data_IF_502826539238
#
_entry.id   IF_502826539238
#
_cell.length_a   1.000
_cell.length_b   1.000
_cell.length_c   1.000
_cell.angle_alpha   90.00
_cell.angle_beta   90.00
_cell.angle_gamma   90.00
#
_symmetry.space_group_name_H-M   'P 1'
#
loop_
_entity.id
_entity.type
_entity.pdbx_description
1 polymer ?
#
# COMPACT_ATOMS: atom_id res chain seq x y z
N UNK A 1 -2.34 12.43 -20.59
CA UNK A 1 -2.15 10.99 -20.83
C UNK A 1 -1.17 10.21 -21.61
N UNK A 2 -0.17 9.19 -21.13
CA UNK A 2 1.02 8.79 -21.36
C UNK A 2 1.01 7.69 -22.58
N UNK A 3 -0.23 7.85 -23.63
CA UNK A 3 -0.15 7.59 -24.67
C UNK A 3 0.20 6.28 -24.80
N UNK A 4 -0.58 5.13 -23.72
CA UNK A 4 -0.72 4.13 -23.14
C UNK A 4 -2.18 3.84 -23.15
N UNK A 5 -2.77 2.94 -23.92
CA UNK A 5 -4.28 2.04 -24.26
C UNK A 5 -4.15 0.75 -24.36
N UNK A 6 -5.13 -0.01 -23.26
CA UNK A 6 -5.18 -0.82 -22.97
C UNK A 6 -6.80 -1.30 -22.84
N UNK A 7 -7.46 -2.15 -23.52
CA UNK A 7 -8.58 -2.94 -23.45
C UNK A 7 -9.01 -3.07 -22.24
N UNK A 8 -9.49 -2.93 -20.78
CA UNK A 8 -9.04 -3.58 -19.45
C UNK A 8 -10.95 -3.76 -19.22
N UNK A 9 -11.26 -4.42 -18.96
CA UNK A 9 -12.35 -5.39 -18.07
C UNK A 9 -12.62 -5.17 -17.16
N UNK A 10 -13.30 -4.52 -15.81
CA UNK A 10 -13.18 -4.87 -14.88
C UNK A 10 -14.75 -5.58 -14.37
N UNK A 11 -15.12 -6.43 -13.52
CA UNK A 11 -15.90 -7.42 -13.10
C UNK A 11 -15.91 -7.30 -11.59
N UNK A 12 -17.12 -7.80 -10.88
CA UNK A 12 -17.33 -8.31 -9.95
C UNK A 12 -17.19 -10.01 -9.76
N UNK A 13 -17.32 -10.68 -8.97
CA UNK A 13 -16.93 -12.08 -8.85
C UNK A 13 -17.14 -12.13 -7.10
N UNK A 14 -17.48 -13.38 -7.10
CA UNK A 14 -16.88 -13.93 -5.45
C UNK A 14 -16.72 -15.29 -5.54
N UNK A 15 -15.91 -15.66 -4.52
CA UNK A 15 -15.55 -17.49 -3.85
C UNK A 15 -16.91 -18.03 -2.92
N UNK A 16 -16.72 -18.74 -3.24
CA UNK A 16 -17.67 -19.69 -2.17
C UNK A 16 -16.81 -20.69 -1.24
N UNK A 17 -17.00 -19.90 -0.10
CA UNK A 17 -16.04 -20.49 1.00
C UNK A 17 -17.29 -20.63 2.57
N UNK A 18 -17.63 -21.92 2.22
CA UNK A 18 -17.80 -23.26 3.25
C UNK A 18 -17.24 -23.18 4.20
N UNK A 19 -16.31 -23.75 3.83
CA UNK A 19 -14.84 -23.55 4.30
C UNK A 19 -13.86 -23.14 4.77
N UNK A 20 -13.99 -21.95 4.56
CA UNK A 20 -13.82 -20.51 4.92
C UNK A 20 -13.65 -20.26 6.67
N UNK A 21 -12.72 -19.05 6.81
CA UNK A 21 -12.97 -18.31 8.35
C UNK A 21 -12.45 -17.02 8.40
N UNK A 22 -12.20 -16.78 9.39
CA UNK A 22 -11.74 -15.56 10.03
C UNK A 22 -9.93 -15.26 9.46
N UNK A 23 -9.74 -16.44 9.73
CA UNK A 23 -7.82 -16.91 9.11
C UNK A 23 -7.84 -17.19 7.98
N UNK A 24 -8.75 -18.33 7.86
CA UNK A 24 -8.24 -18.99 6.64
C UNK A 24 -9.13 -18.83 5.30
N UNK A 25 -8.43 -18.55 3.97
CA UNK A 25 -9.12 -18.45 2.87
C UNK A 25 -9.05 -19.83 2.03
N UNK A 26 -10.37 -20.55 1.97
CA UNK A 26 -10.23 -21.78 1.70
C UNK A 26 -11.16 -22.09 0.47
N UNK A 27 -11.23 -21.70 -0.89
CA UNK A 27 -12.25 -21.94 -2.05
C UNK A 27 -13.01 -23.20 -1.73
N UNK A 28 -14.21 -23.25 -1.31
CA UNK A 28 -14.64 -24.63 -1.93
C UNK A 28 -14.94 -25.42 -3.43
N UNK A 29 -14.79 -23.72 -4.47
CA UNK A 29 -14.61 -24.00 -5.80
C UNK A 29 -13.18 -23.30 -6.05
N UNK A 30 -12.42 -23.49 -7.25
CA UNK A 30 -10.80 -23.17 -7.71
C UNK A 30 -11.66 -21.75 -8.68
N UNK A 31 -12.98 -22.12 -9.56
CA UNK A 31 -13.69 -20.89 -10.09
C UNK A 31 -14.47 -19.98 -9.24
N UNK A 32 -14.12 -18.35 -9.29
CA UNK A 32 -15.32 -17.45 -9.06
C UNK A 32 -16.18 -17.44 -10.00
N UNK A 33 -17.60 -17.09 -9.26
CA UNK A 33 -18.96 -16.39 -9.89
C UNK A 33 -19.34 -15.57 -10.01
N UNK A 34 -19.44 -15.17 -11.08
CA UNK A 34 -19.77 -13.66 -11.42
C UNK A 34 -21.16 -12.96 -10.48
N UNK A 35 -20.89 -11.58 -9.76
CA UNK A 35 -22.10 -11.25 -8.93
C UNK A 35 -23.48 -11.35 -10.28
N UNK A 36 -24.28 -11.49 -9.64
CA UNK A 36 -25.74 -11.31 -10.87
C UNK A 36 -25.63 -9.89 -10.95
N UNK A 37 -25.72 -9.53 -12.79
CA UNK A 37 -25.93 -8.62 -12.86
C UNK A 37 -27.06 -8.20 -13.57
N UNK A 38 -28.53 -8.02 -13.17
CA UNK A 38 -29.82 -7.94 -13.41
C UNK A 38 -29.82 -6.40 -13.53
N UNK A 39 -29.72 -6.04 -14.79
CA UNK A 39 -29.68 -5.08 -15.91
C UNK A 39 -28.82 -3.82 -14.68
N UNK A 40 -27.62 -3.58 -14.97
CA UNK A 40 -26.54 -2.76 -14.75
C UNK A 40 -27.02 -1.28 -14.77
N UNK A 41 -27.40 -0.89 -13.83
CA UNK A 41 -27.55 0.61 -13.83
C UNK A 41 -26.77 1.84 -14.09
N UNK A 42 -27.09 2.66 -15.13
CA UNK A 42 -26.03 3.46 -15.05
C UNK A 42 -26.40 4.93 -15.25
N UNK A 43 -25.83 5.79 -14.29
CA UNK A 43 -25.67 7.10 -14.22
C UNK A 43 -24.47 8.06 -14.62
N UNK A 44 -24.34 8.74 -15.91
CA UNK A 44 -23.29 9.30 -15.90
C UNK A 44 -23.29 11.03 -15.60
N UNK A 45 -21.89 11.53 -15.05
CA UNK A 45 -22.45 13.29 -14.70
C UNK A 45 -20.74 13.59 -15.41
N UNK A 46 -21.65 14.50 -16.31
CA UNK A 46 -20.02 15.90 -16.71
C UNK A 46 -20.12 17.06 -16.39
N UNK A 47 -18.88 17.05 -15.74
CA UNK A 47 -19.05 18.35 -15.43
C UNK A 47 -17.46 18.94 -15.80
N UNK A 48 -17.14 20.33 -15.79
CA UNK A 48 -16.16 20.96 -15.73
C UNK A 48 -14.31 20.23 -15.04
N UNK A 49 -14.69 19.76 -13.95
CA UNK A 49 -13.75 19.19 -13.14
C UNK A 49 -13.94 17.68 -13.42
N UNK A 50 -14.73 17.42 -13.16
CA UNK A 50 -15.51 15.56 -13.28
C UNK A 50 -16.00 14.86 -13.99
N UNK A 51 -15.66 13.93 -14.74
CA UNK A 51 -16.74 12.70 -15.06
C UNK A 51 -17.03 11.53 -14.07
N UNK A 52 -18.20 11.90 -13.71
CA UNK A 52 -18.46 10.16 -12.79
C UNK A 52 -19.45 9.21 -13.49
N UNK A 53 -18.97 8.15 -13.55
CA UNK A 53 -20.21 6.86 -14.14
C UNK A 53 -20.55 6.21 -12.41
N UNK A 54 -21.60 6.19 -12.18
CA UNK A 54 -22.02 5.61 -11.11
C UNK A 54 -22.93 4.17 -11.95
N UNK A 55 -22.71 3.24 -11.31
CA UNK A 55 -22.84 1.89 -11.46
C UNK A 55 -23.71 1.23 -10.12
N UNK A 56 -24.85 0.58 -10.57
CA UNK A 56 -25.97 -0.22 -9.73
C UNK A 56 -25.70 -1.41 -10.64
N UNK A 57 -25.05 -2.71 -9.72
CA UNK A 57 -25.04 -4.12 -10.01
C UNK A 57 -26.20 -4.61 -9.79
N UNK A 58 -26.21 -4.53 -8.68
CA UNK A 58 -27.37 -5.16 -7.87
C UNK A 58 -27.77 -4.62 -6.40
N UNK A 59 -28.82 -5.00 -5.75
CA UNK A 59 -29.05 -4.24 -4.33
C UNK A 59 -27.86 -4.59 -3.50
N UNK A 60 -26.37 -4.50 -3.79
CA UNK A 60 -25.68 -4.90 -2.35
C UNK A 60 -24.35 -4.67 -2.60
N UNK A 61 -24.24 -4.23 -4.47
CA UNK A 61 -22.92 -3.54 -5.10
C UNK A 61 -23.13 -2.66 -6.25
N UNK A 62 -22.63 -1.62 -5.51
CA UNK A 62 -22.18 -0.40 -6.60
C UNK A 62 -21.03 0.25 -6.70
N UNK A 63 -20.85 0.70 -7.42
CA UNK A 63 -19.53 1.71 -8.11
C UNK A 63 -19.57 2.96 -8.63
N UNK A 64 -18.22 4.01 -8.46
CA UNK A 64 -18.75 5.20 -8.78
C UNK A 64 -17.06 5.25 -9.38
N UNK A 65 -16.92 5.08 -10.63
CA UNK A 65 -15.89 5.04 -11.58
C UNK A 65 -15.75 7.18 -11.75
N UNK A 66 -14.51 7.59 -10.98
CA UNK A 66 -14.72 9.07 -11.64
C UNK A 66 -13.23 8.99 -12.45
N UNK A 67 -13.43 10.06 -13.37
CA UNK A 67 -12.40 10.13 -14.18
C UNK A 67 -11.78 11.96 -13.73
N UNK A 68 -11.30 11.90 -12.21
CA UNK A 68 -10.31 12.29 -11.90
C UNK A 68 -9.45 11.39 -11.15
N UNK A 69 -8.59 12.06 -10.55
CA UNK A 69 -7.18 10.60 -10.08
C UNK A 69 -7.88 9.93 -9.13
N UNK A 70 -9.18 9.48 -9.19
CA UNK A 70 -9.53 8.43 -8.07
C UNK A 70 -10.49 7.78 -8.53
N UNK A 71 -11.12 6.31 -7.96
CA UNK A 71 -12.38 5.39 -7.88
C UNK A 71 -12.90 4.62 -6.55
N UNK A 72 -13.79 5.00 -6.54
CA UNK A 72 -14.97 4.90 -5.45
C UNK A 72 -16.18 3.63 -5.58
N UNK A 73 -16.13 3.02 -4.43
CA UNK A 73 -17.37 1.98 -4.62
C UNK A 73 -17.90 1.52 -3.30
N UNK A 74 -18.57 1.03 -3.17
CA UNK A 74 -19.94 0.82 -2.12
C UNK A 74 -20.07 -0.85 -2.47
N UNK A 75 -20.28 -1.76 -1.26
CA UNK A 75 -20.53 -3.00 -1.07
C UNK A 75 -20.92 -3.63 -0.16
N UNK A 76 -21.91 -4.70 0.05
CA UNK A 76 -22.78 -4.62 0.50
C UNK A 76 -24.38 -4.09 1.13
N UNK A 77 -25.24 -4.91 1.91
CA UNK A 77 -25.26 -6.27 2.37
C UNK A 77 -24.65 -7.27 1.57
N UNK A 78 -23.36 -7.88 1.94
CA UNK A 78 -23.74 -9.51 1.17
C UNK A 78 -24.62 -10.50 1.63
N UNK A 79 -25.75 -10.64 0.60
CA UNK A 79 -26.46 -11.73 0.93
C UNK A 79 -25.83 -13.11 1.30
N UNK A 80 -27.28 -13.98 2.51
CA UNK A 80 -26.57 -14.70 3.14
C UNK A 80 -27.69 -15.63 2.90
N UNK A 81 -28.96 -15.21 2.01
CA UNK A 81 -30.49 -15.97 2.55
C UNK A 81 -30.13 -17.32 1.85
N UNK A 82 -29.31 -17.80 0.91
CA UNK A 82 -28.75 -18.79 0.34
C UNK A 82 -27.97 -19.68 1.37
N UNK A 83 -27.19 -19.22 2.18
CA UNK A 83 -26.39 -20.17 3.65
C UNK A 83 -25.14 -20.31 2.81
N UNK A 84 -25.25 -19.57 2.11
CA UNK A 84 -23.74 -19.63 1.59
C UNK A 84 -22.47 -18.06 1.39
N UNK A 85 -21.79 -18.53 2.33
CA UNK A 85 -20.88 -17.45 2.37
C UNK A 85 -20.08 -17.07 1.00
N UNK A 86 -19.82 -15.94 0.88
CA UNK A 86 -19.04 -15.60 -0.42
C UNK A 86 -18.03 -14.02 0.14
N UNK A 87 -16.88 -14.48 -0.64
CA UNK A 87 -15.95 -13.66 -0.57
C UNK A 87 -15.76 -12.94 -2.09
N UNK A 88 -16.08 -11.50 -2.03
CA UNK A 88 -16.33 -10.69 -3.33
C UNK A 88 -15.20 -9.95 -3.72
N UNK A 89 -14.89 -10.13 -4.85
CA UNK A 89 -13.39 -9.50 -5.33
C UNK A 89 -14.00 -8.72 -6.61
N UNK A 90 -12.98 -7.72 -6.79
CA UNK A 90 -12.79 -6.89 -8.02
C UNK A 90 -11.49 -7.47 -9.10
N UNK A 91 -12.22 -7.81 -10.42
CA UNK A 91 -11.23 -8.92 -11.40
C UNK A 91 -11.00 -7.58 -12.18
N UNK A 92 -9.69 -6.93 -12.27
CA UNK A 92 -9.31 -6.09 -14.12
C UNK A 92 -8.68 -7.10 -14.78
N UNK A 93 -8.59 -7.48 -16.10
CA UNK A 93 -8.81 -8.16 -16.78
C UNK A 93 -8.17 -7.01 -18.24
N UNK A 94 -6.99 -7.80 -18.46
CA UNK A 94 -6.09 -6.67 -19.85
C UNK A 94 -5.73 -7.61 -20.84
N UNK A 95 -5.32 -7.25 -21.52
CA UNK A 95 -4.63 -7.40 -22.74
C UNK A 95 -3.09 -7.63 -22.50
N UNK A 96 -2.73 -7.21 -21.00
CA UNK A 96 -1.01 -7.21 -20.86
C UNK A 96 -0.99 -9.06 -20.72
N UNK A 97 0.30 -9.57 -21.52
CA UNK A 97 0.96 -10.59 -21.19
C UNK A 97 2.44 -10.14 -20.11
N UNK A 98 1.70 -11.35 -19.04
CA UNK A 98 2.61 -11.12 -18.00
C UNK A 98 3.41 -12.04 -17.36
N UNK A 99 2.99 -13.17 -18.69
CA UNK A 99 3.46 -14.65 -18.23
C UNK A 99 3.69 -15.41 -16.81
N UNK A 100 2.48 -15.08 -16.26
CA UNK A 100 1.97 -15.36 -15.07
C UNK A 100 2.79 -14.69 -14.19
N UNK A 101 3.13 -13.18 -14.09
CA UNK A 101 4.15 -12.60 -12.95
C UNK A 101 3.58 -11.95 -12.56
N UNK A 102 3.36 -11.32 -11.51
CA UNK A 102 3.01 -10.08 -10.57
C UNK A 102 3.74 -9.56 -9.70
N UNK A 103 3.33 -8.58 -9.49
CA UNK A 103 4.31 -7.85 -7.99
C UNK A 103 3.12 -7.60 -6.86
N UNK A 104 3.53 -7.67 -5.57
CA UNK A 104 2.97 -7.16 -4.34
C UNK A 104 3.81 -6.24 -3.40
N UNK A 105 3.08 -5.49 -3.11
CA UNK A 105 4.11 -4.84 -1.54
C UNK A 105 4.44 -5.71 -0.63
N UNK A 106 5.03 -5.57 -0.35
CA UNK A 106 5.72 -5.94 0.95
C UNK A 106 5.16 -4.32 2.40
N UNK A 107 4.26 -4.53 3.25
CA UNK A 107 3.95 -3.55 3.99
C UNK A 107 4.28 -2.05 3.54
N UNK A 108 3.57 -2.02 2.23
CA UNK A 108 3.58 -0.77 1.75
C UNK A 108 5.10 -0.11 1.07
N UNK A 109 6.08 -1.00 1.05
CA UNK A 109 7.45 -0.46 0.98
C UNK A 109 7.58 -1.62 -0.25
N UNK A 110 8.39 -2.34 -0.38
CA UNK A 110 9.35 -3.16 -1.22
C UNK A 110 8.53 -4.05 -1.91
N UNK A 111 8.65 -4.04 -3.48
CA UNK A 111 7.64 -4.81 -4.30
C UNK A 111 8.01 -5.96 -4.70
N UNK A 112 7.43 -7.46 -4.46
CA UNK A 112 8.07 -8.84 -4.37
C UNK A 112 7.32 -9.30 -5.65
N UNK A 113 8.27 -9.82 -6.30
CA UNK A 113 8.02 -10.40 -7.58
C UNK A 113 7.38 -12.22 -6.81
N UNK A 114 6.07 -12.57 -7.05
CA UNK A 114 5.36 -13.16 -7.24
C UNK A 114 4.89 -13.89 -8.40
N UNK A 115 4.57 -15.22 -8.63
CA UNK A 115 4.01 -16.12 -9.87
C UNK A 115 2.95 -16.93 -9.56
N UNK A 116 1.79 -16.73 -10.80
CA UNK A 116 0.41 -17.93 -10.30
C UNK A 116 1.11 -19.07 -9.81
N UNK A 117 1.79 -19.82 -9.50
CA UNK A 117 1.77 -21.19 -9.01
C UNK A 117 2.71 -20.99 -7.69
N UNK A 118 2.98 -19.96 -7.00
CA UNK A 118 3.86 -19.23 -6.20
C UNK A 118 5.04 -19.99 -6.19
N UNK A 119 6.05 -20.53 -5.49
CA UNK A 119 7.05 -20.98 -4.83
C UNK A 119 6.71 -22.64 -5.53
N UNK A 120 7.62 -23.29 -6.54
CA UNK A 120 7.93 -24.36 -6.73
C UNK A 120 8.59 -25.37 -5.45
N UNK A 121 9.75 -24.72 -5.06
CA UNK A 121 9.98 -25.28 -3.97
C UNK A 121 9.90 -25.65 -2.77
N UNK A 122 8.64 -24.53 -2.30
CA UNK A 122 7.71 -24.69 -0.92
C UNK A 122 6.27 -25.70 -1.57
N UNK A 123 5.95 -26.24 -2.79
CA UNK A 123 4.66 -26.91 -2.99
C UNK A 123 5.06 -27.85 -2.18
N UNK A 124 4.94 -28.58 -1.42
CA UNK A 124 4.97 -30.00 -0.64
C UNK A 124 3.52 -30.22 -0.22
N UNK A 125 2.54 -29.49 -0.69
CA UNK A 125 1.10 -29.83 -0.58
C UNK A 125 0.20 -29.54 -2.10
N UNK A 126 0.07 -30.56 -2.82
CA UNK A 126 -0.74 -30.28 -4.10
C UNK A 126 -2.16 -30.05 -3.69
N UNK A 127 -2.37 -29.03 -3.15
CA UNK A 127 -3.49 -28.35 -3.73
C UNK A 127 -3.30 -27.71 -4.95
N UNK A 128 -3.85 -28.96 -6.07
CA UNK A 128 -4.33 -28.13 -7.32
C UNK A 128 -5.31 -27.08 -7.99
N UNK A 129 -5.32 -25.96 -7.66
CA UNK A 129 -5.81 -24.81 -8.57
C UNK A 129 -6.51 -24.14 -7.50
N UNK A 130 -5.80 -23.83 -5.80
CA UNK A 130 -6.19 -23.38 -5.22
C UNK A 130 -5.30 -21.66 -5.60
N UNK A 131 -6.52 -20.75 -5.90
CA UNK A 131 -5.51 -19.29 -5.60
C UNK A 131 -4.89 -18.51 -4.58
N UNK A 132 -3.52 -18.22 -4.88
CA UNK A 132 -2.59 -17.93 -3.77
C UNK A 132 -2.86 -16.43 -4.05
N UNK A 133 -3.20 -15.69 -3.01
CA UNK A 133 -3.58 -14.82 -2.48
C UNK A 133 -2.04 -14.22 -1.10
N UNK A 134 -1.62 -13.08 -1.78
CA UNK A 134 -0.90 -12.15 -1.27
C UNK A 134 -1.65 -10.91 -0.48
N UNK A 135 -1.60 -9.87 0.94
CA UNK A 135 -0.88 -9.34 0.85
C UNK A 135 -0.86 -7.96 0.43
N UNK A 136 -1.90 -6.72 -0.02
CA UNK A 136 -1.52 -5.97 -0.92
C UNK A 136 -1.81 -4.74 0.68
N UNK A 137 -1.22 -3.69 0.72
CA UNK A 137 -1.25 -2.83 1.60
C UNK A 137 -1.06 -1.26 0.42
N UNK A 138 -0.31 -1.35 -0.27
CA UNK A 138 -0.50 -0.54 -1.12
C UNK A 138 -0.72 -0.35 -2.42
N UNK A 139 -0.04 -1.46 -3.19
CA UNK A 139 -0.21 -1.71 -4.36
C UNK A 139 -0.04 -3.48 -5.14
N UNK A 140 -1.11 -3.55 -6.12
CA UNK A 140 -0.74 -4.64 -6.93
C UNK A 140 -0.48 -4.26 -8.48
N UNK A 141 0.80 -4.95 -8.64
CA UNK A 141 1.07 -4.46 -10.34
C UNK A 141 1.12 -5.90 -11.39
N UNK A 142 0.83 -5.93 -12.25
CA UNK A 142 1.75 -6.58 -13.43
C UNK A 142 1.98 -5.74 -14.59
N UNK A 143 2.96 -6.01 -15.22
CA UNK A 143 3.60 -5.71 -16.78
C UNK A 143 3.73 -6.84 -17.26
N UNK A 144 4.14 -6.12 -18.75
CA UNK A 144 4.50 -6.97 -19.85
C UNK A 144 5.79 -7.14 -19.48
N UNK A 145 6.48 -8.02 -20.01
CA UNK A 145 8.13 -8.51 -20.18
C UNK A 145 9.04 -7.33 -21.08
N UNK A 146 10.02 -6.62 -20.51
CA UNK A 146 10.59 -5.23 -21.41
C UNK A 146 10.07 -4.19 -21.35
N UNK A 147 9.62 -3.39 -22.44
CA UNK A 147 8.84 -2.18 -22.67
C UNK A 147 7.28 -2.18 -23.11
N UNK A 148 6.98 -2.72 -22.21
CA UNK A 148 5.26 -3.69 -22.84
C UNK A 148 4.23 -2.58 -22.10
N UNK A 149 3.24 -2.46 -21.80
CA UNK A 149 2.37 -1.89 -20.98
C UNK A 149 2.03 -2.37 -19.37
N UNK A 150 2.00 -1.81 -18.47
CA UNK A 150 1.87 -1.90 -17.49
C UNK A 150 0.78 -1.59 -16.65
N UNK A 151 0.13 -2.39 -15.45
CA UNK A 151 -1.01 -2.05 -15.17
C UNK A 151 -0.58 -2.39 -13.62
N UNK A 152 -1.16 -1.48 -12.78
CA UNK A 152 -1.29 -0.80 -11.49
C UNK A 152 -2.59 -0.46 -10.71
N UNK A 153 -2.52 -1.51 -9.83
CA UNK A 153 -4.07 -1.78 -8.94
C UNK A 153 -3.74 -0.60 -7.27
N UNK A 154 -3.86 0.25 -7.10
CA UNK A 154 -3.39 0.61 -5.65
C UNK A 154 -4.94 0.74 -5.06
N UNK A 155 -4.90 1.02 -3.23
CA UNK A 155 -5.72 0.34 -2.57
C UNK A 155 -5.75 1.60 -1.49
N UNK A 156 -7.18 1.59 -1.09
CA UNK A 156 -7.11 2.55 0.44
C UNK A 156 -6.70 1.93 1.84
N UNK A 157 -6.64 0.48 1.98
CA UNK A 157 -6.59 -0.53 3.20
C UNK A 157 -5.82 -1.32 2.79
N UNK A 158 -5.13 -2.27 3.88
CA UNK A 158 -4.82 -3.65 3.66
C UNK A 158 -5.71 -4.97 2.84
N UNK A 159 -5.50 -5.62 2.28
CA UNK A 159 -6.23 -6.57 1.40
C UNK A 159 -5.83 -7.96 0.63
N UNK A 160 -6.57 -9.21 0.28
CA UNK A 160 -5.73 -9.37 -0.29
C UNK A 160 -6.14 -9.36 -2.00
N UNK A 161 -4.83 -9.90 -2.74
CA UNK A 161 -4.73 -9.59 -3.93
C UNK A 161 -3.86 -11.07 -4.63
N UNK A 162 -4.12 -11.16 -6.10
CA UNK A 162 -3.38 -11.86 -6.65
C UNK A 162 -3.38 -11.58 -7.97
N UNK A 163 -3.35 -12.72 -8.93
CA UNK A 163 -3.19 -12.67 -10.58
C UNK A 163 -3.33 -14.11 -11.05
N UNK A 164 -5.06 -14.81 -11.03
CA UNK A 164 -5.07 -15.75 -11.11
C UNK A 164 -5.24 -16.27 -12.46
N UNK A 165 -5.04 -14.85 -13.57
CA UNK A 165 -4.94 -16.04 -15.09
C UNK A 165 -4.34 -14.14 -15.60
N UNK A 166 -3.70 -14.65 -16.87
CA UNK A 166 -2.85 -13.73 -17.71
C UNK A 166 -3.47 -12.52 -18.10
N UNK A 167 -2.76 -11.64 -17.33
CA UNK A 167 -3.45 -9.78 -17.79
C UNK A 167 -3.84 -9.56 -16.40
N UNK A 168 -4.54 -10.59 -15.83
CA UNK A 168 -5.79 -9.86 -14.59
C UNK A 168 -4.86 -9.42 -13.03
N UNK A 169 -5.45 -8.83 -12.44
CA UNK A 169 -5.20 -8.03 -11.32
C UNK A 169 -6.43 -8.42 -10.11
N UNK A 170 -7.22 -8.88 -9.82
CA UNK A 170 -8.08 -9.15 -8.48
C UNK A 170 -8.02 -8.84 -7.36
N UNK A 171 -8.44 -7.90 -6.40
CA UNK A 171 -8.20 -7.76 -5.11
C UNK A 171 -10.26 -8.19 -4.38
N UNK A 172 -9.81 -8.79 -3.06
CA UNK A 172 -10.61 -9.45 -1.88
C UNK A 172 -11.17 -7.89 -1.75
N UNK A 173 -12.64 -7.66 -1.71
CA UNK A 173 -13.15 -6.19 -1.08
C UNK A 173 -13.50 -6.58 0.19
N UNK A 174 -13.90 -7.90 0.22
CA UNK A 174 -15.00 -8.22 1.30
C UNK A 174 -15.30 -9.65 1.55
N UNK A 175 -15.76 -9.69 2.56
CA UNK A 175 -15.53 -11.22 2.98
C UNK A 175 -16.63 -11.11 4.11
N UNK A 176 -18.16 -12.38 4.09
CA UNK A 176 -18.94 -12.57 4.54
C UNK A 176 -18.87 -14.13 4.95
N UNK A 177 -18.58 -14.94 6.24
CA UNK A 177 -18.89 -16.17 6.48
C UNK A 177 -19.58 -16.84 7.19
N UNK A 178 -20.09 -18.10 7.34
CA UNK A 178 -21.16 -18.15 7.99
C UNK A 178 -20.24 -19.60 8.88
N UNK A 179 -19.34 -19.53 9.07
CA UNK A 179 -18.55 -21.08 10.04
C UNK A 179 -16.96 -19.90 10.59
N UNK A 180 -16.66 -20.50 11.33
CA UNK A 180 -15.27 -20.52 12.21
C UNK A 180 -13.99 -21.51 11.28
N UNK A 181 -12.99 -21.25 11.68
CA UNK A 181 -12.26 -21.54 10.75
C UNK A 181 -11.44 -22.81 12.19
N UNK A 182 -11.86 -22.40 13.24
CA UNK A 182 -11.37 -23.18 14.10
C UNK A 182 -9.86 -23.19 14.54
N UNK A 183 -9.40 -21.72 14.45
CA UNK A 183 -7.76 -21.41 14.37
C UNK A 183 -7.86 -20.49 16.16
N UNK A 184 -9.28 -20.48 16.95
CA UNK A 184 -9.15 -19.90 18.14
C UNK A 184 -9.40 -18.58 18.54
N UNK A 185 -10.55 -18.21 17.29
CA UNK A 185 -11.39 -16.91 17.36
C UNK A 185 -13.16 -17.27 18.32
N UNK A 186 -13.13 -18.58 17.28
CA UNK A 186 -14.37 -19.21 17.86
C UNK A 186 -15.62 -18.44 17.35
N UNK A 187 -15.57 -17.81 16.43
CA UNK A 187 -16.70 -16.95 15.43
C UNK A 187 -16.72 -16.75 14.09
N UNK A 188 -17.80 -17.24 13.87
CA UNK A 188 -17.42 -16.74 12.18
C UNK A 188 -17.43 -15.15 11.73
N UNK A 189 -16.79 -15.21 10.28
CA UNK A 189 -16.23 -13.38 9.65
C UNK A 189 -17.83 -13.13 9.11
N UNK A 190 -18.95 -13.02 10.27
CA UNK A 190 -20.47 -12.61 10.28
C UNK A 190 -20.58 -11.37 10.30
N UNK A 191 -20.09 -10.02 10.70
CA UNK A 191 -19.98 -8.73 10.55
C UNK A 191 -21.24 -7.98 10.17
N UNK A 192 -21.97 -7.59 11.54
CA UNK A 192 -23.31 -7.05 10.89
C UNK A 192 -23.25 -5.82 11.77
N UNK A 193 -24.56 -4.48 11.20
CA UNK A 193 -24.68 -3.52 11.67
C UNK A 193 -26.09 -3.61 11.78
N UNK A 194 -26.83 -3.13 13.12
CA UNK A 194 -28.08 -2.33 12.91
C UNK A 194 -28.82 -4.12 12.80
N UNK A 195 -28.56 -5.49 13.05
CA UNK A 195 -29.18 -6.80 12.27
C UNK A 195 -28.89 -6.50 10.53
N UNK A 196 -28.49 -6.58 10.03
CA UNK A 196 -27.64 -6.25 8.61
C UNK A 196 -26.38 -6.79 8.45
N UNK A 197 -26.12 -7.48 7.64
CA UNK A 197 -24.28 -8.03 7.38
C UNK A 197 -23.69 -6.06 7.25
N UNK A 198 -22.47 -5.69 7.40
CA UNK A 198 -21.73 -4.80 7.51
C UNK A 198 -21.79 -4.36 5.68
N UNK A 199 -21.94 -2.93 5.19
CA UNK A 199 -21.67 -2.62 4.08
C UNK A 199 -20.10 -1.92 4.55
N UNK A 200 -19.45 -2.41 3.52
CA UNK A 200 -17.85 -1.67 3.57
C UNK A 200 -17.98 -0.51 1.90
N UNK A 201 -17.30 0.66 2.31
CA UNK A 201 -16.86 2.01 1.46
C UNK A 201 -15.36 1.69 1.28
N UNK A 202 -14.85 1.92 0.03
CA UNK A 202 -13.66 1.72 -0.32
C UNK A 202 -12.77 2.22 -1.39
N UNK A 203 -11.66 2.66 -2.10
CA UNK A 203 -11.33 2.98 -2.92
C UNK A 203 -10.64 2.19 -3.94
N UNK A 204 -10.22 2.16 -4.71
CA UNK A 204 -9.92 1.58 -5.80
C UNK A 204 -8.95 2.91 -6.76
N UNK A 205 -7.37 2.83 -7.23
CA UNK A 205 -6.60 3.44 -8.31
C UNK A 205 -6.01 2.55 -9.10
N UNK A 206 -6.49 2.85 -10.38
CA UNK A 206 -6.14 1.66 -11.40
C UNK A 206 -4.92 3.20 -12.75
N UNK A 207 -3.92 2.46 -12.53
CA UNK A 207 -2.79 2.94 -13.43
C UNK A 207 -2.27 2.77 -14.16
N UNK A 208 -2.70 2.87 -15.64
CA UNK A 208 -1.97 2.02 -17.25
C UNK A 208 -0.80 3.43 -17.24
N UNK A 209 0.05 2.39 -17.66
CA UNK A 209 1.29 2.98 -17.91
C UNK A 209 2.26 2.42 -18.85
N UNK A 210 3.05 2.74 -19.09
CA UNK A 210 4.16 2.40 -20.01
C UNK A 210 4.92 1.48 -19.20
N UNK A 211 5.73 0.31 -18.92
CA UNK A 211 6.75 -0.10 -17.92
C UNK A 211 7.86 0.35 -18.30
N UNK A 212 7.91 0.96 -19.53
CA UNK A 212 9.23 1.77 -19.94
C UNK A 212 9.03 3.37 -19.28
N UNK A 213 10.61 3.91 -18.33
CA UNK A 213 9.97 5.06 -17.74
C UNK A 213 9.30 5.69 -16.68
N UNK A 214 10.03 4.65 -15.37
CA UNK A 214 9.71 5.36 -14.02
C UNK A 214 8.37 5.22 -13.78
N UNK A 215 7.35 4.26 -14.51
CA UNK A 215 5.74 4.13 -13.44
C UNK A 215 5.84 4.23 -12.56
N UNK A 216 6.52 3.58 -11.94
CA UNK A 216 6.88 2.74 -10.05
C UNK A 216 6.63 4.12 -9.07
N UNK A 217 7.42 5.66 -9.84
CA UNK A 217 7.41 6.67 -9.25
C UNK A 217 6.27 7.52 -8.96
N UNK A 218 5.41 7.59 -10.09
CA UNK A 218 4.49 7.91 -10.08
C UNK A 218 3.02 6.94 -9.03
N UNK A 219 3.29 5.39 -9.42
CA UNK A 219 2.38 4.78 -8.96
C UNK A 219 2.67 5.28 -7.11
N UNK A 220 4.02 5.08 -6.83
CA UNK A 220 4.43 5.48 -5.32
C UNK A 220 3.99 6.75 -4.51
N UNK A 221 4.18 7.61 -5.40
CA UNK A 221 3.64 9.40 -5.37
C UNK A 221 2.25 9.10 -4.51
N UNK A 222 1.09 8.30 -6.00
CA UNK A 222 -0.49 8.15 -5.97
C UNK A 222 -0.62 7.32 -4.62
N UNK A 223 0.11 6.60 -4.10
CA UNK A 223 0.18 5.40 -3.22
C UNK A 223 0.53 6.04 -1.35
N UNK A 224 1.29 7.35 -1.66
CA UNK A 224 1.39 8.04 -0.29
C UNK A 224 0.33 8.93 -0.59
N UNK A 225 -0.42 9.56 -1.34
CA UNK A 225 -1.37 10.36 -1.41
C UNK A 225 -2.86 10.31 -1.02
N UNK A 226 -3.10 8.47 -1.56
CA UNK A 226 -3.86 7.75 -0.93
C UNK A 226 -3.72 7.59 0.62
N UNK A 227 -2.84 6.93 1.25
CA UNK A 227 -2.18 6.91 2.63
C UNK A 227 -2.31 8.21 3.47
N UNK A 228 -1.54 9.41 3.12
CA UNK A 228 -2.04 10.47 3.65
C UNK A 228 -2.90 11.61 3.51
N UNK A 229 -4.07 11.44 3.37
CA UNK A 229 -5.01 12.72 2.59
C UNK A 229 -4.98 14.04 3.08
N UNK A 230 -5.41 14.88 2.50
CA UNK A 230 -5.14 16.25 2.97
C UNK A 230 -6.40 16.63 3.81
N UNK A 231 -5.86 16.94 5.20
CA UNK A 231 -6.55 17.33 6.51
C UNK A 231 -7.47 18.19 5.72
N UNK A 232 -8.54 18.72 6.20
CA UNK A 232 -9.55 19.93 5.67
C UNK A 232 -9.77 20.32 7.42
N UNK A 233 -9.38 21.51 7.15
CA UNK A 233 -9.51 22.50 8.67
C UNK A 233 -10.91 23.54 8.28
N UNK A 234 -12.19 23.55 8.78
CA UNK A 234 -13.21 25.01 8.59
C UNK A 234 -13.11 24.99 9.61
N UNK A 235 -12.61 26.61 9.99
CA UNK A 235 -13.32 27.37 10.44
C UNK A 235 -14.63 28.32 10.39
N UNK A 236 -15.25 28.55 11.29
CA UNK A 236 -16.07 29.87 11.78
C UNK A 236 -15.52 30.71 11.05
N UNK A 237 -15.93 32.00 10.29
CA UNK A 237 -15.27 33.10 9.72
C UNK A 237 -15.45 34.06 11.03
N UNK A 238 -13.95 34.03 11.72
CA UNK A 238 -13.29 35.16 12.77
C UNK A 238 -12.40 36.10 12.58
N UNK A 239 -13.19 37.34 12.55
CA UNK A 239 -12.91 38.86 12.21
C UNK A 239 -11.68 38.87 12.84
N UNK A 240 -10.07 38.54 12.46
CA UNK A 240 -9.01 38.98 12.63
C UNK A 240 -7.66 37.65 12.58
N UNK A 241 -6.95 37.53 11.17
CA UNK A 241 -5.70 37.86 10.96
C UNK A 241 -4.54 36.52 10.78
N UNK A 242 -3.77 36.40 10.47
CA UNK A 242 -2.53 36.10 9.80
C UNK A 242 -2.45 34.49 9.20
N UNK A 243 -1.72 35.08 8.52
CA UNK A 243 -1.38 33.81 7.28
C UNK A 243 0.33 33.32 7.74
N UNK A 244 -0.19 32.00 7.11
CA UNK A 244 1.59 30.86 6.90
C UNK A 244 1.78 30.38 8.07
N UNK A 245 1.79 29.10 8.76
CA UNK A 245 2.73 28.16 8.57
C UNK A 245 1.62 26.61 8.84
N UNK A 246 2.45 25.51 7.66
CA UNK A 246 1.84 24.31 7.55
C UNK A 246 3.02 23.40 8.30
N UNK A 247 2.48 22.48 8.95
CA UNK A 247 3.05 21.37 9.74
C UNK A 247 2.71 20.45 9.70
N UNK A 248 3.47 19.36 8.96
CA UNK A 248 2.89 17.99 8.71
C UNK A 248 3.18 16.59 9.63
N UNK A 249 4.25 16.62 10.40
CA UNK A 249 3.92 16.03 11.40
C UNK A 249 5.14 16.17 12.60
N UNK A 250 5.14 16.47 13.79
CA UNK A 250 5.97 16.53 14.88
C UNK A 250 5.39 15.57 16.06
N UNK A 251 6.54 14.43 16.04
CA UNK A 251 6.01 13.25 17.32
C UNK A 251 7.23 13.89 18.58
N UNK A 252 6.41 14.68 19.25
CA UNK A 252 7.20 14.63 20.69
C UNK A 252 7.55 13.44 21.10
N UNK A 253 9.04 13.45 21.04
CA UNK A 253 9.22 12.01 22.05
C UNK A 253 10.08 12.65 23.41
N UNK A 254 10.04 13.48 23.81
CA UNK A 254 10.68 14.33 24.75
C UNK A 254 10.29 15.62 25.10
N UNK A 255 10.17 16.18 26.59
CA UNK A 255 9.83 17.78 26.32
C UNK A 255 10.35 18.63 25.60
N UNK A 256 11.61 18.68 25.10
CA UNK A 256 11.94 19.06 24.20
C UNK A 256 12.99 18.60 22.51
N UNK A 257 12.23 17.51 22.38
CA UNK A 257 13.20 16.51 21.48
C UNK A 257 11.55 15.77 20.55
N UNK A 258 12.11 15.99 19.36
CA UNK A 258 10.92 15.15 18.23
C UNK A 258 11.93 14.20 17.46
N UNK A 259 11.19 13.17 17.40
CA UNK A 259 12.14 12.29 16.28
C UNK A 259 11.32 12.50 15.21
N UNK A 260 12.41 12.61 14.00
CA UNK A 260 12.23 12.86 12.85
C UNK A 260 13.10 12.13 11.51
N UNK A 261 12.47 10.84 11.24
CA UNK A 261 12.04 9.64 10.44
C UNK A 261 12.27 10.47 9.09
N UNK A 262 13.05 10.76 8.14
CA UNK A 262 13.25 10.82 6.77
C UNK A 262 13.56 9.51 5.81
N UNK A 263 12.59 9.14 5.22
CA UNK A 263 12.43 7.86 4.22
C UNK A 263 12.37 8.19 3.02
N UNK A 264 12.91 8.03 2.41
CA UNK A 264 12.80 7.27 0.83
C UNK A 264 12.53 6.59 0.04
N UNK A 265 11.34 6.90 -0.83
CA UNK A 265 10.27 5.81 -0.75
C UNK A 265 10.82 5.04 -2.18
N UNK A 266 11.65 5.60 -2.83
CA UNK A 266 11.63 5.09 -4.06
C UNK A 266 12.76 3.59 -3.94
N UNK A 267 12.43 2.67 -5.19
CA UNK A 267 13.62 1.70 -5.10
C UNK A 267 14.72 1.88 -5.82
N UNK A 268 16.18 0.85 -5.47
CA UNK A 268 17.21 1.27 -6.09
C UNK A 268 16.94 0.78 -7.77
N UNK A 269 15.64 0.30 -8.06
CA UNK A 269 15.54 -0.05 -9.09
C UNK A 269 14.54 1.15 -9.89
N UNK A 270 14.28 1.87 -9.16
CA UNK A 270 13.43 2.80 -9.65
C UNK A 270 14.09 4.60 -9.76
N UNK A 271 14.81 4.30 -9.03
CA UNK A 271 15.49 5.91 -8.85
C UNK A 271 17.74 5.84 -8.34
N UNK A 272 17.90 6.70 -8.22
CA UNK A 272 19.20 7.19 -7.35
C UNK A 272 19.05 8.10 -6.53
N UNK A 273 20.23 7.64 -5.21
CA UNK A 273 20.21 8.70 -4.50
C UNK A 273 20.11 9.82 -4.65
N UNK A 274 19.52 10.30 -3.57
CA UNK A 274 18.68 11.63 -3.16
C UNK A 274 20.06 12.22 -2.40
N UNK A 275 20.24 13.69 -2.88
CA UNK A 275 20.94 14.49 -1.57
C UNK A 275 20.19 15.94 -1.46
N UNK A 276 19.56 16.31 -0.42
CA UNK A 276 19.48 17.38 -0.14
C UNK A 276 19.74 18.42 1.36
N UNK A 277 19.59 19.58 1.32
CA UNK A 277 20.05 20.50 2.35
C UNK A 277 19.01 20.42 3.48
N UNK A 278 19.12 19.55 5.13
CA UNK A 278 17.96 19.82 5.58
C UNK A 278 18.04 20.94 6.80
N UNK A 279 19.01 21.68 6.54
CA UNK A 279 19.88 23.10 7.56
C UNK A 279 18.35 23.82 7.06
N UNK A 280 17.70 24.45 6.26
CA UNK A 280 17.00 25.68 6.28
C UNK A 280 15.20 25.43 6.87
N UNK A 281 15.32 23.78 7.15
CA UNK A 281 14.22 23.11 7.98
C UNK A 281 14.28 23.17 9.15
N UNK A 282 15.55 22.63 9.42
CA UNK A 282 15.94 22.82 10.91
C UNK A 282 15.90 24.13 11.61
N UNK A 283 16.20 25.20 10.65
CA UNK A 283 16.17 26.44 11.41
C UNK A 283 14.87 26.96 11.45
N UNK A 284 13.66 26.45 10.76
CA UNK A 284 12.72 27.13 10.53
C UNK A 284 12.08 26.59 11.89
N UNK A 285 12.05 25.54 12.23
CA UNK A 285 11.49 24.57 13.63
C UNK A 285 12.70 25.58 14.99
N UNK A 286 13.33 25.97 14.81
CA UNK A 286 14.63 26.56 15.85
C UNK A 286 14.90 25.48 16.58
N UNK A 287 15.51 24.62 15.97
CA UNK A 287 16.09 23.10 16.30
C UNK A 287 17.77 23.99 16.71
N UNK A 288 18.31 23.18 18.28
CA UNK A 288 19.34 23.37 18.16
C UNK A 288 20.39 22.51 18.15
N UNK A 289 19.82 21.19 18.19
CA UNK A 289 20.98 20.32 17.76
C UNK A 289 20.02 18.37 17.02
N UNK A 290 20.86 18.12 16.15
CA UNK A 290 20.51 17.02 15.53
C UNK A 290 21.20 15.58 15.49
N UNK A 291 20.89 14.58 15.83
CA UNK A 291 21.75 13.37 16.26
C UNK A 291 20.60 11.94 15.65
N UNK A 292 21.66 11.35 14.74
CA UNK A 292 21.22 10.29 14.05
C UNK A 292 21.22 8.79 14.87
N UNK A 293 20.21 8.36 14.83
CA UNK A 293 19.66 7.53 15.59
C UNK A 293 19.53 5.76 15.13
N UNK A 294 19.64 4.89 15.65
CA UNK A 294 18.59 3.76 15.45
C UNK A 294 16.81 3.84 14.86
N UNK A 295 16.32 3.32 14.37
CA UNK A 295 15.07 3.35 13.34
C UNK A 295 13.82 3.54 14.48
N UNK A 296 13.84 3.39 15.93
CA UNK A 296 12.67 3.56 16.98
C UNK A 296 13.78 4.82 17.97
N UNK A 297 14.68 5.36 17.70
CA UNK A 297 15.21 6.33 18.72
C UNK A 297 16.19 6.18 19.41
N UNK A 298 16.57 4.82 20.42
CA UNK A 298 16.60 4.44 21.26
C UNK A 298 18.31 4.37 21.26
N UNK A 299 19.22 4.48 20.12
CA UNK A 299 20.39 4.49 20.38
C UNK A 299 20.77 5.26 19.69
N UNK A 300 22.07 5.65 19.65
CA UNK A 300 22.90 6.70 18.68
C UNK A 300 23.15 5.75 17.58
N UNK A 301 23.14 6.15 16.18
CA UNK A 301 23.90 5.47 15.21
C UNK A 301 24.90 4.96 15.23
N UNK A 302 26.02 6.18 15.68
CA UNK A 302 27.50 5.71 16.15
C UNK A 302 27.76 4.85 17.03
N UNK A 303 27.10 4.16 17.84
CA UNK A 303 27.18 3.53 19.24
C UNK A 303 26.61 1.67 18.19
N UNK A 304 25.76 1.99 17.40
CA UNK A 304 25.25 0.58 16.76
C UNK A 304 26.26 -0.40 16.22
N UNK A 305 25.98 -1.28 16.55
CA UNK A 305 26.71 -3.02 16.10
C UNK A 305 26.13 -3.68 15.71
N UNK A 306 25.90 -4.67 14.75
CA UNK A 306 25.50 -5.64 14.51
C UNK A 306 26.08 -7.27 14.19
N UNK A 307 25.98 -7.96 14.52
CA UNK A 307 26.87 -9.33 14.37
C UNK A 307 26.90 -9.45 12.77
N UNK A 308 28.14 -9.39 12.37
CA UNK A 308 27.87 -10.69 11.21
C UNK A 308 28.16 -12.04 11.10
N UNK A 309 26.88 -12.10 10.48
CA UNK A 309 26.83 -13.80 10.29
C UNK A 309 27.71 -14.56 8.95
N UNK A 310 28.51 -15.17 9.09
CA UNK A 310 29.19 -15.94 7.60
C UNK A 310 28.32 -16.98 7.12
N UNK A 311 27.92 -16.48 5.99
CA UNK A 311 27.00 -17.38 5.06
C UNK A 311 27.87 -19.10 4.50
N UNK A 312 27.95 -19.72 4.88
CA UNK A 312 28.42 -21.26 4.20
C UNK A 312 29.39 -21.86 5.35
N UNK A 313 29.63 -21.59 6.78
CA UNK A 313 30.47 -22.41 7.43
C UNK A 313 31.54 -22.46 7.14
N UNK A 314 32.52 -21.34 7.68
CA UNK A 314 33.60 -22.10 9.00
C UNK A 314 33.45 -21.11 10.09
N UNK A 315 33.91 -22.15 11.72
CA UNK A 315 33.67 -21.39 12.47
C UNK A 315 34.80 -20.08 12.84
N UNK A 316 34.09 -18.56 13.18
CA UNK A 316 35.14 -17.39 13.18
C UNK A 316 35.50 -17.38 14.59
N UNK A 317 36.99 -17.52 14.81
CA UNK A 317 37.78 -16.86 16.24
C UNK A 317 36.87 -15.88 16.45
N UNK A 318 36.77 -15.14 16.09
CA UNK A 318 36.87 -13.36 16.17
C UNK A 318 35.57 -12.84 15.53
N UNK A 319 34.48 -12.16 17.18
CA UNK A 319 33.36 -11.75 16.70
C UNK A 319 33.55 -10.55 15.71
N UNK A 320 32.90 -10.65 14.67
CA UNK A 320 32.64 -9.37 13.94
C UNK A 320 31.31 -8.61 13.65
N UNK A 321 31.25 -7.13 13.77
CA UNK A 321 30.29 -6.00 13.81
C UNK A 321 30.19 -5.29 12.64
N UNK A 322 28.88 -5.46 11.75
CA UNK A 322 28.47 -4.04 11.04
C UNK A 322 28.21 -3.20 11.60
N UNK A 323 29.08 -2.20 11.04
CA UNK A 323 28.71 -0.52 12.01
C UNK A 323 27.85 0.08 10.60
N UNK A 324 27.36 1.35 10.95
CA UNK A 324 27.22 2.32 10.16
C UNK A 324 27.97 2.41 8.87
N UNK A 325 27.65 2.68 7.77
CA UNK A 325 27.94 3.15 6.41
C UNK A 325 28.79 4.25 5.81
N UNK A 326 27.67 5.10 6.54
CA UNK A 326 28.03 6.66 6.78
C UNK A 326 28.33 6.91 7.98
N UNK A 327 29.06 8.30 7.89
CA UNK A 327 29.18 8.66 9.28
C UNK A 327 27.91 9.75 9.81
N UNK A 328 27.58 9.18 10.90
CA UNK A 328 26.17 9.72 11.70
C UNK A 328 26.07 11.17 12.00
N UNK A 329 24.94 11.93 11.74
CA UNK A 329 25.14 12.96 11.79
C UNK A 329 24.63 13.04 13.20
N UNK A 330 25.52 14.39 13.77
CA UNK A 330 25.74 15.06 14.91
C UNK A 330 26.47 16.53 14.99
N UNK A 331 25.36 16.95 14.88
CA UNK A 331 25.71 18.78 14.38
C UNK A 331 24.81 19.59 15.33
N UNK A 332 25.29 20.38 16.11
CA UNK A 332 24.90 21.60 16.89
C UNK A 332 24.44 22.87 16.03
N UNK A 333 23.26 23.32 16.14
CA UNK A 333 22.74 24.27 15.14
C UNK A 333 22.61 25.37 15.24
N UNK A 334 23.17 25.93 16.47
CA UNK A 334 23.32 27.04 17.09
C UNK A 334 24.43 27.97 16.64
N UNK A 335 25.55 27.94 15.38
CA UNK A 335 26.35 28.26 15.03
C UNK A 335 26.89 27.99 13.89
N UNK A 336 25.77 27.49 13.36
CA UNK A 336 26.36 27.59 11.02
C UNK A 336 25.68 27.97 10.49
N UNK A 337 26.01 28.91 9.61
CA UNK A 337 25.49 28.93 7.64
C UNK A 337 26.17 27.89 7.31
N UNK A 338 26.28 26.82 7.66
CA UNK A 338 26.62 25.64 7.13
C UNK A 338 25.64 24.85 6.71
N UNK A 339 25.71 24.08 5.19
CA UNK A 339 24.80 23.51 4.67
C UNK A 339 24.69 22.40 5.58
N UNK A 340 23.44 21.30 5.77
CA UNK A 340 23.53 20.16 6.28
C UNK A 340 23.40 19.30 5.25
N UNK A 341 23.68 18.58 4.22
CA UNK A 341 23.70 17.87 3.11
C UNK A 341 23.24 16.08 4.06
N UNK A 342 21.95 16.22 3.68
CA UNK A 342 21.14 14.74 4.03
C UNK A 342 21.39 13.45 2.63
N UNK A 343 22.13 12.44 2.71
CA UNK A 343 21.90 11.41 1.57
C UNK A 343 21.35 10.69 2.18
N UNK A 344 20.31 9.67 1.23
CA UNK A 344 19.13 9.35 1.27
C UNK A 344 19.24 8.19 0.04
N UNK A 345 19.63 6.81 -0.10
CA UNK A 345 20.02 5.79 -0.52
C UNK A 345 18.37 5.10 -1.34
N UNK A 346 17.97 4.73 -2.07
CA UNK A 346 16.73 3.95 -2.26
C UNK A 346 16.44 3.22 -1.45
N UNK A 347 15.22 3.04 -0.59
CA UNK A 347 14.62 2.46 0.18
C UNK A 347 15.08 2.69 2.07
N UNK A 348 16.38 3.77 1.69
CA UNK A 348 16.67 3.95 3.04
C UNK A 348 15.90 5.05 4.11
N UNK A 349 15.68 4.21 5.69
CA UNK A 349 15.46 5.06 6.15
C UNK A 349 16.07 5.73 7.25
N UNK A 350 16.78 7.31 7.44
CA UNK A 350 17.50 7.53 8.43
C UNK A 350 16.56 7.83 9.20
N UNK A 351 16.96 8.24 10.51
CA UNK A 351 15.93 9.11 11.67
C UNK A 351 17.23 9.38 12.70
N UNK A 352 16.58 10.68 13.05
CA UNK A 352 17.05 11.65 14.25
C UNK A 352 16.19 12.14 14.84
N UNK A 353 17.32 12.65 16.45
CA UNK A 353 16.66 12.86 17.10
C UNK A 353 17.34 14.44 16.91
N UNK A 354 15.81 15.13 17.04
CA UNK A 354 16.20 16.71 17.06
C UNK A 354 15.68 17.49 18.34
N UNK A 355 16.89 18.10 19.12
CA UNK A 355 16.32 18.99 20.17
C UNK A 355 15.80 20.45 19.90
N UNK A 356 14.93 21.35 20.30
CA UNK A 356 13.89 22.41 20.15
C UNK A 356 15.21 23.46 20.92
N UNK A 357 14.79 24.75 20.57
CA UNK A 357 14.84 25.31 22.08
C UNK A 357 13.71 25.86 22.46
N UNK A 358 14.13 25.99 23.97
CA UNK A 358 12.96 26.46 24.76
C UNK A 358 12.53 27.47 24.60
#
# INVERSE_FOLDING_TARGET
MNNVSQDVEQTFQYYEGEHSGAYIFLTDNTTTKNVEMNQVKLNIYEGPLVKEVHQYFNDWISQVIRIYEDVNRLLGPIPIDDDIGKEVITKFRSGISNGGIFYTDSNGREMIKRTQMGNKKLQTYKEENVPIYYPVNGRLVLEEEGKGARMAVLNDRAQGGSSTEEGALELMLHRRLLRDDNLGVGEALNETENGRGLVTRGKLYMILNSGYKEPAVEERLTQQEIHLPIWLFFSRPFDQQRKGIEVRSLEPFMSYETLLPLKYLVDCLESAPIIFDLQPFLVSLKDEEILETTLDGNMLLKDMKRFKFQKGGEPTDKLEYYTTKHKPVEEKLKYKEQSLEITLSPMQIRTFRVKHSD
#
